data_IF_687007141337
#
_entry.id   IF_687007141337
#
_cell.length_a   1.000
_cell.length_b   1.000
_cell.length_c   1.000
_cell.angle_alpha   90.00
_cell.angle_beta   90.00
_cell.angle_gamma   90.00
#
_symmetry.space_group_name_H-M   'P 1'
#
loop_
_entity.id
_entity.type
_entity.pdbx_description
1 polymer ?
#
# COMPACT_ATOMS: atom_id res chain seq x y z
N UNK A 1 -10.75 -17.29 5.79
CA UNK A 1 -11.37 -15.17 6.65
C UNK A 1 -9.93 -14.28 5.87
N UNK A 2 -9.90 -13.12 5.56
CA UNK A 2 -8.92 -12.62 5.07
C UNK A 2 -9.01 -11.28 6.43
N UNK A 3 -8.11 -11.49 6.89
CA UNK A 3 -7.50 -10.25 7.85
C UNK A 3 -6.13 -9.76 7.48
N UNK A 4 -5.85 -8.23 7.73
CA UNK A 4 -5.02 -7.37 7.34
C UNK A 4 -4.76 -6.69 8.74
N UNK A 5 -3.30 -6.45 9.16
CA UNK A 5 -2.83 -5.98 9.90
C UNK A 5 -1.45 -5.28 9.66
N UNK A 6 -1.02 -4.73 10.98
CA UNK A 6 0.22 -3.31 11.30
C UNK A 6 0.53 -2.95 9.25
N UNK A 7 -0.20 -2.08 8.71
CA UNK A 7 -0.34 -1.34 7.54
C UNK A 7 0.08 -0.18 7.89
N UNK A 8 1.36 -0.40 6.62
CA UNK A 8 2.20 0.74 7.05
C UNK A 8 2.40 1.37 5.25
N UNK A 9 1.98 2.85 5.46
CA UNK A 9 2.44 3.59 3.87
C UNK A 9 3.65 4.06 4.04
N UNK A 10 4.65 4.50 2.81
CA UNK A 10 6.07 5.08 3.38
C UNK A 10 5.73 5.92 1.70
N UNK A 11 6.57 6.75 1.87
CA UNK A 11 6.65 7.82 1.17
C UNK A 11 5.71 8.80 0.32
N UNK A 12 4.71 8.86 1.17
CA UNK A 12 3.61 8.94 0.65
C UNK A 12 3.62 10.63 0.21
N UNK A 13 4.22 11.26 1.05
CA UNK A 13 4.85 12.72 1.43
C UNK A 13 5.94 13.30 -0.01
N UNK A 14 6.45 12.23 -0.25
CA UNK A 14 7.66 12.63 -1.34
C UNK A 14 6.89 12.48 -2.71
N UNK A 15 6.00 11.00 -3.00
CA UNK A 15 5.22 11.05 -3.95
C UNK A 15 4.46 12.07 -4.31
N UNK A 16 3.14 12.45 -3.54
CA UNK A 16 2.68 13.53 -3.71
C UNK A 16 3.04 14.71 -3.74
N UNK A 17 4.31 15.39 -3.39
CA UNK A 17 4.89 16.21 -4.21
C UNK A 17 5.60 16.34 -5.25
N UNK A 18 6.01 15.34 -6.07
CA UNK A 18 6.37 14.72 -7.22
C UNK A 18 5.77 15.07 -8.02
N UNK A 19 3.55 14.41 -7.54
CA UNK A 19 3.02 14.77 -8.73
C UNK A 19 2.96 16.19 -8.88
N UNK A 20 3.24 16.97 -7.68
CA UNK A 20 3.06 18.52 -8.29
C UNK A 20 4.30 19.06 -9.17
N UNK A 21 5.42 18.18 -9.39
CA UNK A 21 6.66 19.25 -9.99
C UNK A 21 5.94 19.39 -11.66
N UNK A 22 4.94 18.74 -12.78
CA UNK A 22 4.87 19.39 -13.81
C UNK A 22 4.32 20.78 -14.14
N UNK A 23 3.85 21.10 -12.86
CA UNK A 23 3.00 22.31 -12.78
C UNK A 23 3.06 23.12 -11.56
N UNK A 24 4.89 22.86 -10.59
CA UNK A 24 5.32 23.37 -10.03
C UNK A 24 3.98 24.40 -8.72
N UNK A 25 3.09 23.64 -9.05
CA UNK A 25 2.40 23.72 -7.66
C UNK A 25 2.42 23.21 -6.38
N UNK A 26 3.51 23.23 -6.14
CA UNK A 26 4.04 23.02 -4.38
C UNK A 26 3.31 23.83 -3.40
N UNK A 27 2.92 24.94 -3.63
CA UNK A 27 2.62 26.23 -3.11
C UNK A 27 1.27 25.96 -2.62
N UNK A 28 0.37 24.88 -3.74
CA UNK A 28 -0.88 24.63 -3.14
C UNK A 28 -1.06 23.04 -2.62
N UNK A 29 0.59 22.73 -1.61
CA UNK A 29 0.36 21.79 -0.72
C UNK A 29 -0.47 21.37 0.42
N UNK A 30 -1.05 20.49 0.81
CA UNK A 30 -2.11 21.56 2.16
C UNK A 30 -1.89 20.46 3.29
N UNK A 31 -1.02 19.09 2.80
CA UNK A 31 -0.63 18.03 3.77
C UNK A 31 0.39 17.95 4.54
N UNK A 32 0.66 17.40 5.78
CA UNK A 32 1.66 17.90 6.89
C UNK A 32 1.96 16.66 7.74
N UNK A 33 2.65 16.73 8.49
CA UNK A 33 2.53 15.75 10.02
C UNK A 33 1.97 15.94 10.90
N UNK A 34 1.31 14.97 11.50
CA UNK A 34 0.59 15.38 12.75
C UNK A 34 1.68 14.70 13.95
N UNK A 35 0.92 15.24 15.18
CA UNK A 35 1.65 15.44 16.46
C UNK A 35 2.48 14.16 16.77
N UNK A 36 1.81 12.77 16.00
CA UNK A 36 2.66 11.50 16.47
C UNK A 36 3.43 11.26 15.04
N UNK A 37 3.86 12.38 14.30
CA UNK A 37 4.77 12.26 12.93
C UNK A 37 3.91 11.54 12.04
N UNK A 38 3.18 11.66 11.88
CA UNK A 38 2.46 11.03 10.74
C UNK A 38 1.86 11.65 9.59
N UNK A 39 2.37 11.24 8.28
CA UNK A 39 1.49 12.10 6.95
C UNK A 39 0.04 11.96 7.00
N UNK A 40 -0.23 13.23 7.41
CA UNK A 40 -1.59 13.27 6.91
C UNK A 40 -1.75 14.46 5.39
N UNK A 41 -2.94 13.61 4.42
CA UNK A 41 -2.85 14.06 3.17
C UNK A 41 -4.10 14.98 3.49
N UNK A 42 -3.64 16.43 3.21
CA UNK A 42 -4.57 17.24 2.87
C UNK A 42 -5.98 17.52 1.44
N UNK A 43 -6.76 18.17 1.89
CA UNK A 43 -7.81 18.01 0.72
C UNK A 43 -7.39 18.20 -0.24
N UNK A 44 -6.82 19.39 -1.17
CA UNK A 44 -6.19 19.89 -1.60
C UNK A 44 -5.75 18.55 -2.46
N UNK A 45 -4.26 18.24 -1.57
CA UNK A 45 -3.42 17.13 -2.25
C UNK A 45 -4.28 15.68 -2.46
N UNK A 46 -5.17 15.03 -1.96
CA UNK A 46 -5.83 14.50 -1.72
C UNK A 46 -7.06 14.25 -3.69
N UNK A 47 -7.35 15.80 -3.67
CA UNK A 47 -8.33 15.74 -4.71
C UNK A 47 -7.04 15.87 -5.99
N UNK A 48 -5.69 16.03 -5.78
CA UNK A 48 -4.59 15.86 -6.79
C UNK A 48 -4.60 14.80 -7.07
N UNK A 49 -4.40 13.90 -6.14
CA UNK A 49 -4.44 12.52 -6.13
C UNK A 49 -5.51 11.39 -6.70
N UNK A 50 -6.34 11.89 -6.57
CA UNK A 50 -8.20 11.23 -7.66
C UNK A 50 -8.11 11.56 -8.80
N UNK A 51 -7.44 12.81 -8.90
CA UNK A 51 -7.64 13.51 -10.02
C UNK A 51 -6.63 12.63 -10.82
N UNK A 52 -5.41 12.36 -10.96
CA UNK A 52 -4.19 11.74 -11.46
C UNK A 52 -4.63 10.29 -11.37
N UNK A 53 -5.32 9.21 -10.51
CA UNK A 53 -4.94 8.02 -10.72
C UNK A 53 -5.90 7.89 -11.29
N UNK A 54 -7.25 8.80 -11.95
CA UNK A 54 -8.25 8.18 -12.56
C UNK A 54 -7.98 8.95 -14.04
N UNK A 55 -6.59 9.71 -14.38
CA UNK A 55 -7.00 10.41 -15.52
C UNK A 55 -5.64 9.51 -16.55
N UNK A 56 -5.37 8.26 -16.28
CA UNK A 56 -4.75 7.36 -16.90
C UNK A 56 -3.27 7.44 -16.59
N UNK A 57 -2.25 5.72 -16.66
CA UNK A 57 -1.28 5.19 -16.86
C UNK A 57 -0.34 6.19 -16.45
N UNK A 58 -0.13 7.55 -17.12
CA UNK A 58 1.38 8.52 -17.58
C UNK A 58 0.77 9.42 -15.88
N UNK A 59 -0.19 9.59 -16.13
CA UNK A 59 -1.02 10.69 -14.47
C UNK A 59 -0.56 9.93 -13.26
N UNK A 60 -0.99 8.65 -13.27
CA UNK A 60 -0.88 7.96 -11.86
C UNK A 60 0.34 7.34 -11.25
N UNK A 61 1.56 8.11 -11.91
CA UNK A 61 2.78 7.46 -11.79
C UNK A 61 3.68 7.57 -10.74
N UNK A 62 2.43 8.38 -9.95
CA UNK A 62 3.53 8.79 -8.23
C UNK A 62 2.75 7.95 -7.48
N UNK A 63 1.62 7.05 -7.66
CA UNK A 63 1.27 5.67 -7.00
C UNK A 63 2.28 4.84 -6.94
N UNK A 64 3.90 4.88 -8.37
CA UNK A 64 4.56 3.16 -8.16
C UNK A 64 5.75 4.12 -6.72
N UNK A 65 5.67 5.61 -6.24
CA UNK A 65 6.81 6.08 -5.27
C UNK A 65 6.03 5.51 -4.05
N UNK A 66 4.69 4.74 -3.73
CA UNK A 66 4.16 4.73 -2.53
C UNK A 66 4.36 3.06 -2.58
N UNK A 67 4.94 3.44 -1.01
CA UNK A 67 5.03 1.35 -0.37
C UNK A 67 4.40 1.11 0.46
N UNK A 68 3.41 0.25 0.90
CA UNK A 68 2.90 -0.57 1.52
C UNK A 68 3.25 -1.51 1.74
N UNK A 69 3.41 -1.80 2.97
CA UNK A 69 3.83 -2.80 3.68
C UNK A 69 2.19 -3.49 4.90
N UNK A 70 2.23 -4.76 4.33
CA UNK A 70 0.91 -4.84 5.14
C UNK A 70 1.01 -6.49 5.68
N UNK A 71 0.98 -6.72 7.07
CA UNK A 71 0.75 -8.47 7.19
C UNK A 71 -0.77 -8.93 6.68
N UNK A 72 -0.89 -9.90 6.17
CA UNK A 72 -2.10 -10.04 5.31
C UNK A 72 -2.13 -11.65 6.50
N UNK A 73 -3.24 -12.10 6.72
CA UNK A 73 -3.79 -13.84 6.78
C UNK A 73 -5.22 -13.84 6.26
N UNK A 74 -5.01 -15.28 5.48
CA UNK A 74 -5.84 -15.51 4.63
C UNK A 74 -5.78 -17.05 4.25
N UNK A 75 -7.19 -17.34 3.51
CA UNK A 75 -7.20 -18.85 3.68
C UNK A 75 -5.78 -19.32 2.06
N UNK A 76 -5.82 -20.84 2.14
CA UNK A 76 -4.58 -21.05 1.14
C UNK A 76 -5.29 -20.75 0.03
N UNK A 77 -6.22 -21.01 -0.72
CA UNK A 77 -6.66 -20.62 -2.06
C UNK A 77 -6.46 -19.06 -2.23
N UNK A 78 -6.87 -18.33 -1.16
CA UNK A 78 -7.00 -16.85 -1.49
C UNK A 78 -5.19 -16.24 -1.99
N UNK A 79 -3.89 -17.05 -1.32
CA UNK A 79 -2.75 -17.01 -1.89
C UNK A 79 -2.11 -17.59 -2.92
N UNK A 80 -3.03 -18.35 -3.67
CA UNK A 80 -2.87 -18.92 -4.72
C UNK A 80 -3.28 -17.89 -6.10
N UNK A 81 -4.20 -17.31 -5.51
CA UNK A 81 -4.14 -16.48 -6.60
C UNK A 81 -3.85 -15.23 -6.42
N UNK A 82 -3.45 -14.63 -5.11
CA UNK A 82 -2.71 -13.72 -4.85
C UNK A 82 -1.15 -13.75 -5.78
N UNK A 83 -0.74 -14.92 -5.39
CA UNK A 83 1.14 -15.06 -5.96
C UNK A 83 1.00 -14.85 -7.28
N UNK A 84 -0.08 -14.87 -8.36
CA UNK A 84 -0.21 -14.33 -9.69
C UNK A 84 0.32 -12.97 -9.64
N UNK A 85 0.14 -11.70 -8.61
CA UNK A 85 0.44 -10.70 -8.96
C UNK A 85 1.73 -10.39 -8.59
N UNK A 86 3.08 -10.38 -9.29
CA UNK A 86 4.24 -10.37 -8.98
C UNK A 86 4.83 -8.77 -9.71
N UNK A 87 3.83 -8.20 -10.31
CA UNK A 87 4.74 -7.06 -10.10
C UNK A 87 5.18 -5.86 -9.29
N UNK A 88 6.07 -5.64 -8.94
CA UNK A 88 6.49 -5.03 -7.93
C UNK A 88 6.34 -5.11 -6.32
N UNK A 89 5.72 -6.58 -6.13
CA UNK A 89 5.09 -6.99 -5.04
C UNK A 89 6.11 -8.25 -4.36
N UNK A 90 6.57 -8.50 -3.25
CA UNK A 90 7.63 -8.50 -2.91
C UNK A 90 6.60 -9.52 -1.60
N UNK A 91 6.50 -10.56 -0.89
CA UNK A 91 6.08 -11.43 -0.39
C UNK A 91 7.14 -12.24 0.62
N UNK A 92 6.59 -12.09 2.01
CA UNK A 92 7.78 -12.78 3.38
C UNK A 92 6.30 -13.84 3.65
N UNK A 93 6.34 -14.95 3.35
CA UNK A 93 5.72 -15.79 4.15
C UNK A 93 5.41 -17.02 4.87
N UNK A 94 5.35 -17.28 6.18
CA UNK A 94 5.19 -18.27 6.87
C UNK A 94 5.75 -19.70 6.54
N UNK A 95 6.97 -20.06 6.66
CA UNK A 95 7.24 -21.10 5.88
C UNK A 95 6.01 -22.46 6.11
N UNK A 96 5.73 -23.27 6.10
CA UNK A 96 4.78 -24.26 6.03
C UNK A 96 5.30 -25.87 6.13
N UNK A 97 6.55 -25.42 5.63
CA UNK A 97 7.40 -26.69 6.09
C UNK A 97 8.22 -26.85 7.64
N UNK A 98 7.91 -25.27 8.29
CA UNK A 98 8.17 -25.24 9.66
C UNK A 98 7.04 -25.48 10.60
N UNK A 99 6.47 -24.46 9.94
CA UNK A 99 4.62 -23.96 11.13
C UNK A 99 4.01 -24.63 10.94
N UNK A 100 3.97 -25.58 10.06
CA UNK A 100 2.33 -26.84 9.97
C UNK A 100 2.32 -27.61 10.91
N UNK A 101 3.42 -28.23 11.59
CA UNK A 101 3.83 -28.98 12.42
C UNK A 101 3.69 -28.16 13.81
N UNK A 102 3.81 -27.31 14.21
CA UNK A 102 3.48 -26.25 15.19
C UNK A 102 2.26 -26.48 16.17
N UNK A 103 1.46 -26.19 15.10
CA UNK A 103 -0.24 -25.92 15.56
C UNK A 103 -0.94 -26.98 14.72
N UNK A 104 -2.18 -27.47 15.60
CA UNK A 104 -3.61 -27.97 15.10
C UNK A 104 -4.06 -27.05 13.51
N UNK A 105 -4.36 -27.96 12.96
CA UNK A 105 -5.07 -27.43 11.29
C UNK A 105 -6.41 -26.84 12.12
N UNK A 106 -6.83 -25.71 11.53
CA UNK A 106 -8.14 -24.93 11.67
C UNK A 106 -8.84 -24.81 10.48
N UNK A 107 -10.26 -24.39 10.32
CA UNK A 107 -11.21 -24.92 9.55
C UNK A 107 -10.02 -23.37 8.25
N UNK A 108 -10.08 -22.09 8.91
CA UNK A 108 -9.56 -21.28 8.18
C UNK A 108 -8.18 -21.06 7.64
N UNK A 109 -7.55 -22.17 7.76
CA UNK A 109 -6.25 -22.26 7.24
C UNK A 109 -6.34 -22.88 5.77
N UNK A 110 -7.41 -23.29 5.22
CA UNK A 110 -7.62 -23.68 3.93
C UNK A 110 -8.77 -22.69 3.01
#
# INVERSE_FOLDING_TARGET
MLKTERTAVMNMDNAIRGARNPLNSWAKMDSGYDENGQFVLGPNDLDLARRLAHAGSDHRKFLRQIFVSVDITAPLYWWKEFDTYKVATVANSCSTMHKIHAKPFERDDF
#
